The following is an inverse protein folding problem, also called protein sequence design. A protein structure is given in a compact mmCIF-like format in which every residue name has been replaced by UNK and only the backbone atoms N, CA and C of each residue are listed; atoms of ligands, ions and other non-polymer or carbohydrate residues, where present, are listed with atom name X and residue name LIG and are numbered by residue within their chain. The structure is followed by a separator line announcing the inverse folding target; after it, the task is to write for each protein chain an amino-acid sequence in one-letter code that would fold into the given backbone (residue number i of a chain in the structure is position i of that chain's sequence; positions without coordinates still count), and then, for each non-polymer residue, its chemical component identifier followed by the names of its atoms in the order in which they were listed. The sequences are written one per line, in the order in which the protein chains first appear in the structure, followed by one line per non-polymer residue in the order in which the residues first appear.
data_IF_528126979428
#
_entry.id   IF_528126979428
#
_cell.length_a   1.000
_cell.length_b   1.000
_cell.length_c   1.000
_cell.angle_alpha   90.00
_cell.angle_beta   90.00
_cell.angle_gamma   90.00
#
_symmetry.space_group_name_H-M   'P 1'
#
loop_
_entity.id
_entity.type
_entity.pdbx_description
1 polymer ?
#
# COMPACT_ATOMS: atom_id res chain seq x y z
N UNK A 1 -8.89 16.85 -7.79
CA UNK A 1 -9.06 15.64 -8.96
C UNK A 1 -10.09 15.73 -9.45
N UNK A 2 -10.34 15.82 -10.54
CA UNK A 2 -11.86 15.89 -11.45
C UNK A 2 -12.54 14.31 -11.10
N UNK A 3 -13.74 14.06 -10.78
CA UNK A 3 -14.31 12.67 -10.46
C UNK A 3 -13.97 11.97 -11.55
N UNK A 4 -14.11 11.85 -13.15
CA UNK A 4 -14.09 11.02 -14.37
C UNK A 4 -12.62 10.15 -13.62
N UNK A 5 -11.73 10.69 -13.13
CA UNK A 5 -9.86 10.07 -12.61
C UNK A 5 -10.16 9.44 -11.56
N UNK A 6 -10.66 9.88 -10.26
CA UNK A 6 -11.37 9.37 -8.88
C UNK A 6 -11.25 8.42 -9.01
N UNK A 7 -12.36 7.91 -9.66
CA UNK A 7 -13.21 6.05 -9.75
C UNK A 7 -11.94 5.38 -9.87
N UNK A 8 -11.18 5.36 -11.27
CA UNK A 8 -10.55 4.56 -11.57
C UNK A 8 -9.08 4.42 -10.29
N UNK A 9 -8.56 5.70 -10.03
CA UNK A 9 -7.66 5.66 -9.20
C UNK A 9 -8.10 5.02 -7.76
N UNK A 10 -8.99 5.32 -7.57
CA UNK A 10 -9.63 4.77 -6.26
C UNK A 10 -9.50 2.96 -6.30
N UNK A 11 -10.42 2.41 -7.52
CA UNK A 11 -10.40 0.98 -7.97
C UNK A 11 -8.41 0.14 -7.92
N UNK A 12 -7.73 1.03 -8.50
CA UNK A 12 -6.31 0.82 -8.64
C UNK A 12 -6.31 0.81 -7.10
N UNK A 13 -6.31 1.64 -6.53
CA UNK A 13 -5.54 1.62 -4.97
C UNK A 13 -5.93 0.37 -4.21
N UNK A 14 -7.34 0.00 -4.56
CA UNK A 14 -8.29 -1.01 -3.53
C UNK A 14 -7.71 -2.36 -3.70
N UNK A 15 -7.34 -2.62 -5.38
CA UNK A 15 -6.59 -3.29 -6.07
C UNK A 15 -5.57 -3.68 -5.20
N UNK A 16 -4.14 -2.82 -5.64
CA UNK A 16 -3.04 -2.68 -4.27
C UNK A 16 -3.22 -2.94 -3.15
N UNK A 17 -3.96 -2.44 -2.35
CA UNK A 17 -4.35 -2.93 -1.07
C UNK A 17 -4.61 -4.39 -0.82
N UNK A 18 -5.47 -5.13 -1.43
CA UNK A 18 -5.74 -6.36 -1.53
C UNK A 18 -5.09 -7.03 -1.47
N UNK A 19 -3.88 -6.44 -3.24
CA UNK A 19 -2.55 -8.07 -3.00
C UNK A 19 -2.06 -7.26 -1.32
N UNK A 20 -1.48 -6.55 -1.38
CA UNK A 20 -0.47 -6.08 -0.01
C UNK A 20 -1.34 -6.79 1.48
N UNK A 21 -2.83 -6.98 1.25
CA UNK A 21 -3.17 -7.33 2.91
C UNK A 21 -3.05 -9.04 2.25
N UNK A 22 -2.87 -9.24 1.15
CA UNK A 22 -3.05 -11.33 1.24
C UNK A 22 -1.77 -11.82 0.58
N UNK A 23 -0.47 -11.09 0.43
CA UNK A 23 0.52 -11.55 -0.33
C UNK A 23 1.04 -12.39 0.89
N UNK A 24 1.09 -12.51 2.04
CA UNK A 24 1.84 -13.24 3.35
C UNK A 24 1.28 -14.49 3.65
N UNK A 25 -0.35 -14.33 2.94
CA UNK A 25 -0.57 -15.82 3.11
C UNK A 25 -0.71 -16.51 2.01
N UNK A 26 -0.67 -16.18 0.73
CA UNK A 26 -0.61 -16.31 -0.45
C UNK A 26 0.69 -17.19 -0.32
N UNK A 27 1.56 -16.40 -0.38
CA UNK A 27 3.14 -17.21 -0.28
C UNK A 27 3.59 -18.37 -0.11
N UNK A 28 2.88 -18.81 0.98
CA UNK A 28 3.08 -20.27 1.36
C UNK A 28 2.78 -21.47 0.13
N UNK A 29 1.53 -20.97 -0.74
CA UNK A 29 1.39 -22.05 -2.10
C UNK A 29 1.88 -22.22 -2.90
N UNK A 30 3.11 -21.61 -3.05
CA UNK A 30 4.57 -21.05 -3.94
C UNK A 30 5.99 -21.56 -2.88
N UNK A 31 5.78 -21.86 -1.90
CA UNK A 31 7.04 -22.51 -1.11
C UNK A 31 7.56 -21.50 -0.41
N UNK A 32 6.62 -19.84 -0.49
CA UNK A 32 7.90 -18.84 0.18
C UNK A 32 7.37 -18.31 1.59
N UNK A 33 8.16 -19.16 2.32
CA UNK A 33 7.83 -18.85 3.84
C UNK A 33 8.96 -18.02 4.62
N UNK A 34 7.88 -16.74 5.44
CA UNK A 34 8.74 -16.45 6.53
C UNK A 34 8.36 -16.52 7.47
N UNK A 35 9.13 -16.74 8.48
CA UNK A 35 9.50 -17.50 10.11
C UNK A 35 8.72 -16.07 10.84
N UNK A 36 7.35 -15.87 10.66
CA UNK A 36 6.76 -14.26 11.75
C UNK A 36 5.59 -15.30 12.51
N UNK A 37 5.08 -14.36 13.35
CA UNK A 37 4.02 -14.38 14.27
C UNK A 37 3.20 -13.84 13.64
N UNK A 38 1.66 -14.50 13.29
CA UNK A 38 0.69 -14.44 12.88
C UNK A 38 0.01 -12.76 12.79
N UNK A 39 0.04 -12.49 14.13
CA UNK A 39 -0.39 -11.03 14.57
C UNK A 39 0.58 -9.94 14.09
N UNK A 40 1.79 -10.32 13.91
CA UNK A 40 2.51 -9.50 12.72
C UNK A 40 2.14 -9.31 11.67
N UNK A 41 1.67 -10.04 10.55
CA UNK A 41 1.20 -10.11 9.63
C UNK A 41 0.18 -9.47 9.56
N UNK A 42 -0.70 -9.28 10.42
CA UNK A 42 -2.22 -8.54 10.42
C UNK A 42 -1.60 -6.75 10.31
N UNK A 43 -0.64 -6.80 11.27
CA UNK A 43 -0.70 -5.31 11.87
C UNK A 43 0.45 -4.80 10.72
N UNK A 44 1.21 -5.61 10.04
CA UNK A 44 2.29 -5.32 8.95
C UNK A 44 1.27 -4.80 7.55
N UNK A 45 0.80 -5.90 6.97
CA UNK A 45 -0.14 -5.94 5.87
C UNK A 45 -1.85 -5.72 5.94
N UNK A 46 -2.49 -6.71 7.01
CA UNK A 46 -3.81 -6.23 6.84
C UNK A 46 -4.25 -5.32 7.93
N UNK A 47 -3.75 -4.79 8.60
CA UNK A 47 -4.52 -3.12 9.18
C UNK A 47 -3.67 -2.25 7.81
N UNK A 48 -2.56 -1.44 7.67
CA UNK A 48 -2.56 -0.89 6.62
C UNK A 48 -3.35 -1.03 5.37
N UNK A 49 -3.74 -2.35 4.70
CA UNK A 49 -4.38 -2.67 3.22
C UNK A 49 -5.93 -2.31 4.00
N UNK A 50 -5.98 -2.01 5.21
CA UNK A 50 -7.83 -1.51 5.35
C UNK A 50 -7.71 -0.03 4.99
N UNK A 51 -6.94 0.41 5.92
CA UNK A 51 -7.05 1.86 5.73
C UNK A 51 -6.59 2.40 4.09
N UNK A 52 -6.36 1.78 3.63
CA UNK A 52 -5.87 2.56 2.27
C UNK A 52 -7.36 1.78 1.04
N UNK A 53 -7.84 0.72 1.74
CA UNK A 53 -9.60 0.30 1.62
C UNK A 53 -10.19 1.44 1.74
N UNK A 54 -10.14 1.73 2.66
CA UNK A 54 -11.26 3.05 3.45
C UNK A 54 -10.77 4.06 2.76
N UNK A 55 -9.71 4.28 2.35
CA UNK A 55 -9.68 5.70 1.48
C UNK A 55 -9.87 5.53 0.04
N UNK A 56 -9.86 4.62 -0.48
CA UNK A 56 -10.42 4.24 -2.25
C UNK A 56 -11.78 3.98 -1.69
N UNK A 57 -12.58 3.33 -0.82
CA UNK A 57 -14.36 3.22 -0.46
C UNK A 57 -14.24 4.80 -0.47
N UNK A 58 -13.86 5.40 -0.11
CA UNK A 58 -14.37 7.49 -0.16
C UNK A 58 -14.19 7.71 -0.94
N UNK A 59 -12.97 7.62 -1.90
CA UNK A 59 -12.64 8.05 -3.46
C UNK A 59 -13.97 7.69 -4.41
N UNK A 60 -14.10 6.01 -4.22
CA UNK A 60 -15.41 5.52 -5.47
C UNK A 60 -16.91 6.30 -4.58
N UNK A 61 -16.95 6.80 -3.45
CA UNK A 61 -18.14 7.33 -3.00
C UNK A 61 -18.71 8.43 -3.23
N UNK A 62 -17.28 9.81 -2.76
CA UNK A 62 -17.50 10.60 -3.00
C UNK A 62 -17.08 11.61 -4.68
N UNK A 63 -16.37 10.22 -5.08
CA UNK A 63 -15.17 10.80 -6.53
C UNK A 63 -14.46 12.34 -6.17
N UNK A 64 -14.04 11.97 -5.10
CA UNK A 64 -12.85 12.98 -4.71
C UNK A 64 -11.71 11.91 -3.76
N UNK A 65 -10.65 12.66 -3.63
CA UNK A 65 -9.13 11.90 -3.20
C UNK A 65 -8.75 13.38 -2.76
N UNK A 66 -9.40 14.03 -1.45
CA UNK A 66 -8.36 15.37 -0.65
C UNK A 66 -6.98 15.08 -0.13
N UNK A 67 -6.31 16.06 -0.69
CA UNK A 67 -4.97 15.65 -0.09
C UNK A 67 -4.52 14.89 1.16
N UNK A 68 -5.43 15.66 2.49
CA UNK A 68 -5.46 14.86 3.85
C UNK A 68 -5.93 13.31 3.73
N UNK A 69 -6.88 12.86 3.01
CA UNK A 69 -7.40 11.78 3.09
C UNK A 69 -6.34 10.47 1.86
N UNK A 70 -5.71 11.19 1.26
CA UNK A 70 -4.65 10.20 0.46
C UNK A 70 -3.46 10.64 1.55
N UNK A 71 -3.18 11.36 2.59
CA UNK A 71 -1.73 10.90 3.46
C UNK A 71 -2.10 9.86 4.39
N UNK A 72 -3.31 9.60 4.35
CA UNK A 72 -3.55 8.32 5.26
C UNK A 72 -3.09 7.10 4.63
N UNK A 73 -3.55 6.58 2.86
CA UNK A 73 -2.79 5.37 2.22
C UNK A 73 -1.65 5.86 2.24
N UNK A 74 -0.67 7.12 2.51
CA UNK A 74 0.62 7.06 2.14
C UNK A 74 1.02 6.79 3.55
N UNK A 75 0.67 7.01 4.47
CA UNK A 75 1.63 6.31 5.80
C UNK A 75 1.16 5.24 6.16
N UNK A 76 -0.01 4.52 5.50
CA UNK A 76 -0.26 2.64 5.78
C UNK A 76 0.79 2.42 4.98
N UNK A 77 0.64 2.65 3.33
CA UNK A 77 1.16 2.06 2.48
C UNK A 77 3.17 2.25 3.02
N UNK A 78 3.81 3.75 3.81
CA UNK A 78 5.10 3.45 4.10
C UNK A 78 5.19 2.40 5.34
N UNK A 79 4.42 2.25 6.14
CA UNK A 79 4.29 1.40 7.71
C UNK A 79 4.94 -0.18 6.46
N UNK A 80 4.00 -0.17 5.27
CA UNK A 80 3.90 -1.55 5.28
C UNK A 80 6.04 -1.91 4.32
N UNK A 81 6.49 -0.62 3.66
CA UNK A 81 7.27 -0.77 2.84
C UNK A 81 8.16 -0.68 4.07
N UNK A 82 8.51 -0.04 5.27
CA UNK A 82 9.27 0.49 5.82
C UNK A 82 9.59 -1.00 7.00
N UNK A 83 8.48 -1.99 7.29
CA UNK A 83 8.58 -3.36 7.72
C UNK A 83 9.11 -4.16 7.01
N UNK A 84 9.38 -4.06 5.87
CA UNK A 84 10.12 -4.84 4.77
C UNK A 84 10.85 -4.32 4.30
N UNK A 85 11.61 -3.47 4.69
CA UNK A 85 13.39 -3.35 4.80
C UNK A 85 14.43 -4.35 5.47
N UNK A 86 14.07 -4.69 6.65
CA UNK A 86 14.88 -5.62 6.97
C UNK A 86 14.85 -7.17 6.70
N UNK A 87 13.58 -7.66 5.82
CA UNK A 87 13.18 -8.75 5.43
C UNK A 87 14.25 -9.08 4.01
N UNK A 88 14.48 -7.69 3.53
CA UNK A 88 15.39 -7.29 1.56
C UNK A 88 16.86 -7.54 2.45
N UNK A 89 17.26 -7.35 3.63
CA UNK A 89 18.30 -7.12 4.32
C UNK A 89 19.05 -8.37 4.56
N UNK A 90 17.72 -9.47 5.07
CA UNK A 90 17.80 -10.45 5.64
C UNK A 90 18.65 -11.55 4.40
N UNK A 91 17.99 -11.19 3.23
CA UNK A 91 17.75 -11.82 1.53
C UNK A 91 19.04 -11.06 1.56
N UNK A 92 19.76 -10.60 1.53
CA UNK A 92 20.95 -9.89 0.87
C UNK A 92 22.32 -10.08 1.88
N UNK A 93 21.39 -10.78 2.99
CA UNK A 93 22.93 -11.46 3.55
C UNK A 93 22.84 -13.01 3.89
N UNK A 94 21.87 -13.72 2.98
CA UNK A 94 21.59 -14.96 2.69
C UNK A 94 20.54 -15.85 4.03
N UNK A 95 20.11 -14.96 4.69
CA UNK A 95 19.54 -15.53 5.52
C UNK A 95 17.77 -15.78 5.10
N UNK A 96 17.39 -15.33 4.36
CA UNK A 96 16.41 -15.66 3.72
C UNK A 96 15.98 -15.78 2.20
N UNK A 97 15.34 -16.43 1.21
CA UNK A 97 15.71 -16.50 -0.46
C UNK A 97 15.25 -14.88 -0.73
N UNK A 98 15.94 -14.81 -1.84
CA UNK A 98 15.42 -13.51 -2.42
C UNK A 98 13.98 -13.52 -2.70
N UNK A 99 13.60 -14.31 -3.36
CA UNK A 99 12.21 -14.55 -4.44
C UNK A 99 11.31 -14.79 -2.78
N UNK A 100 11.49 -15.18 -1.85
CA UNK A 100 10.72 -15.18 -0.40
C UNK A 100 10.28 -13.85 -0.39
N UNK A 101 11.51 -12.98 -0.15
CA UNK A 101 11.86 -11.52 0.05
C UNK A 101 11.11 -10.44 -0.88
N UNK A 102 11.34 -10.81 -1.93
CA UNK A 102 10.78 -9.85 -3.34
C UNK A 102 8.97 -10.36 -2.85
N UNK A 103 9.04 -11.66 -2.98
CA UNK A 103 7.24 -11.97 -3.02
C UNK A 103 6.71 -11.04 -1.84
N UNK A 104 7.35 -10.73 -0.87
CA UNK A 104 6.72 -10.38 0.23
C UNK A 104 6.43 -8.41 0.33
N UNK A 105 7.62 -7.97 0.28
CA UNK A 105 8.20 -6.31 -0.34
C UNK A 105 7.99 -6.26 -1.28
N UNK A 106 7.68 -6.57 -2.40
CA UNK A 106 7.17 -5.97 -3.63
C UNK A 106 6.06 -4.99 -3.87
N UNK A 107 4.78 -5.85 -3.06
CA UNK A 107 3.21 -5.33 -2.93
C UNK A 107 3.76 -3.99 -2.28
N UNK A 108 3.98 -4.13 -1.03
CA UNK A 108 4.11 -2.79 -0.39
C UNK A 108 4.97 -1.27 -1.01
N UNK A 109 5.92 -1.79 -1.62
CA UNK A 109 6.76 -0.72 -2.41
C UNK A 109 5.87 -0.43 -3.57
N UNK A 110 4.94 -1.15 -4.07
CA UNK A 110 4.63 -0.67 -5.22
C UNK A 110 3.44 0.08 -4.77
N UNK A 111 2.79 -0.10 -3.61
CA UNK A 111 2.01 0.85 -2.96
C UNK A 111 2.08 1.77 -2.06
N UNK A 112 3.50 1.83 -1.96
CA UNK A 112 3.81 3.35 -1.26
C UNK A 112 3.65 4.20 -2.82
N UNK A 113 4.70 3.77 -3.68
CA UNK A 113 4.62 4.97 -4.98
C UNK A 113 3.64 5.37 -5.48
N UNK A 114 2.56 4.47 -5.78
CA UNK A 114 1.41 4.75 -5.64
C UNK A 114 0.53 5.96 -5.10
N UNK A 115 0.85 5.68 -4.07
CA UNK A 115 -0.10 6.37 -2.99
C UNK A 115 0.65 7.14 -2.79
N UNK A 116 1.57 7.64 -2.89
CA UNK A 116 2.66 8.67 -2.97
C UNK A 116 1.98 10.17 -4.21
N UNK A 117 2.13 9.08 -5.50
CA UNK A 117 1.94 9.93 -6.34
C UNK A 117 0.42 10.79 -6.28
N UNK A 118 -0.45 9.91 -5.83
CA UNK A 118 -1.89 10.54 -5.93
C UNK A 118 -2.20 11.47 -5.08
N UNK A 119 -0.96 11.32 -3.81
CA UNK A 119 -1.00 12.30 -2.54
C UNK A 119 -0.81 13.29 -3.62
N UNK A 120 0.47 13.55 -4.53
CA UNK A 120 1.08 14.66 -5.05
C UNK A 120 0.22 14.94 -5.93
N UNK A 121 -0.38 14.46 -6.95
CA UNK A 121 -1.70 15.12 -8.00
C UNK A 121 -2.93 15.56 -6.96
N UNK A 122 -3.12 14.83 -5.86
CA UNK A 122 -3.95 15.71 -4.92
C UNK A 122 -3.84 17.44 -4.58
N UNK A 123 -2.45 17.51 -3.93
CA UNK A 123 -2.25 18.56 -3.76
C UNK A 123 -2.05 19.06 -4.63
N UNK A 124 -1.48 19.07 -5.78
CA UNK A 124 -1.32 19.86 -6.75
C UNK A 124 -2.30 20.85 -7.10
N UNK A 125 -3.16 19.73 -7.01
CA UNK A 125 -4.91 19.96 -7.83
C UNK A 125 -5.61 21.25 -6.95
N UNK A 126 -5.25 20.91 -5.38
CA UNK A 126 -5.93 21.66 -4.30
C UNK A 126 -5.37 23.03 -4.09
N UNK A 127 -3.93 23.12 -4.52
CA UNK A 127 -3.48 24.05 -4.35
C UNK A 127 -3.21 24.84 -5.71
N UNK A 128 -3.75 24.55 -6.84
CA UNK A 128 -4.45 25.36 -7.94
C UNK A 128 -5.73 25.79 -7.78
N UNK A 129 -6.24 25.07 -6.50
CA UNK A 129 -7.50 25.90 -6.33
C UNK A 129 -7.94 27.05 -5.24
N UNK A 130 -7.06 27.17 -4.52
CA UNK A 130 -6.59 27.99 -3.77
C UNK A 130 -6.85 27.29 -2.04
N UNK A 131 -7.45 26.15 -2.32
CA UNK A 131 -7.77 25.50 -1.33
C UNK A 131 -6.02 24.93 0.00
N UNK A 132 -6.61 25.20 0.78
CA UNK A 132 -5.24 24.68 2.06
C UNK A 132 -4.74 23.31 2.15
#
# INVERSE_FOLDING_TARGET
MRGLIVRPVAAALALLAVWVGVAPYTGRWFGFRVATRPVVEVVDHVLPAVAVLAVAAFGVATSRLPWSVTLVAVLAALWTFATHVPLLVDAGRGFVPWATALWHSVPGAVLFAATVGVAATAWRHESAEGRP
#
